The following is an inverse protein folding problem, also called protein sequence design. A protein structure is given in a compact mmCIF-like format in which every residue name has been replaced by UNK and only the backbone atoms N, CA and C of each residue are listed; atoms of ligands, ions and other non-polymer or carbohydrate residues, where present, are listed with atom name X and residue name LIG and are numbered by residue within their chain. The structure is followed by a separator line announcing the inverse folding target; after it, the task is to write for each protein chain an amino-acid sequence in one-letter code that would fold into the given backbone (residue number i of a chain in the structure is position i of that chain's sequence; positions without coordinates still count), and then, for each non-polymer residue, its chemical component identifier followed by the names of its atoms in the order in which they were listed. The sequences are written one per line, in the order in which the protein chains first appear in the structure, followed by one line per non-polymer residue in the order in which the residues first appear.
data_IF_610850952689
#
_entry.id   IF_610850952689
#
_cell.length_a   1.000
_cell.length_b   1.000
_cell.length_c   1.000
_cell.angle_alpha   90.00
_cell.angle_beta   90.00
_cell.angle_gamma   90.00
#
_symmetry.space_group_name_H-M   'P 1'
#
loop_
_entity.id
_entity.type
_entity.pdbx_description
1 polymer ?
#
# COMPACT_ATOMS: atom_id res chain seq x y z
N UNK A 1 -4.31 39.41 36.42
CA UNK A 1 -4.34 39.41 34.95
C UNK A 1 -4.13 38.55 34.08
N UNK A 2 -4.87 37.54 33.68
CA UNK A 2 -4.43 36.40 33.11
C UNK A 2 -4.57 36.65 31.41
N UNK A 3 -3.76 36.20 30.96
CA UNK A 3 -3.53 35.94 29.50
C UNK A 3 -3.90 34.70 29.42
N UNK A 4 -4.82 33.85 28.30
CA UNK A 4 -5.10 32.57 28.13
C UNK A 4 -3.34 32.40 27.22
N UNK A 5 -3.14 30.83 27.44
CA UNK A 5 -2.51 30.17 26.76
C UNK A 5 -3.01 30.54 24.80
N UNK A 6 -1.76 31.07 24.43
CA UNK A 6 -1.86 30.83 22.61
C UNK A 6 -1.55 29.47 22.49
N UNK A 7 -2.62 29.21 21.72
CA UNK A 7 -2.99 27.76 21.16
C UNK A 7 -2.66 28.34 19.69
N UNK A 8 -1.24 28.52 19.44
CA UNK A 8 -0.47 28.49 18.52
C UNK A 8 0.42 27.15 18.01
N UNK A 9 -0.36 26.02 16.87
CA UNK A 9 0.52 24.87 16.86
C UNK A 9 1.67 24.95 16.58
N UNK A 10 2.54 24.69 17.75
CA UNK A 10 4.30 24.72 17.36
C UNK A 10 4.11 24.08 16.06
N UNK A 11 5.52 24.60 15.60
CA UNK A 11 5.54 24.07 13.94
C UNK A 11 6.04 22.44 14.02
N UNK A 12 6.60 22.03 15.03
CA UNK A 12 7.07 20.64 15.41
C UNK A 12 5.72 19.21 15.30
N UNK A 13 4.75 20.12 15.73
CA UNK A 13 2.86 19.21 15.36
C UNK A 13 3.06 18.73 14.00
N UNK A 14 3.31 20.33 13.28
CA UNK A 14 3.34 20.20 11.52
C UNK A 14 4.13 19.24 10.92
N UNK A 15 5.40 19.16 11.68
CA UNK A 15 6.17 18.41 11.29
C UNK A 15 6.03 16.94 10.77
N UNK A 16 5.40 16.80 12.65
CA UNK A 16 4.83 15.00 13.23
C UNK A 16 3.51 14.46 12.33
N UNK A 17 3.01 15.47 12.20
CA UNK A 17 1.69 15.17 11.27
C UNK A 17 2.07 14.82 9.79
N UNK A 18 2.88 15.96 8.58
CA UNK A 18 3.41 15.31 7.51
C UNK A 18 3.94 13.62 7.58
N UNK A 19 4.84 13.56 8.53
CA UNK A 19 5.52 12.44 8.53
C UNK A 19 4.54 11.27 9.19
N UNK A 20 3.90 11.24 9.83
CA UNK A 20 2.37 10.50 10.00
C UNK A 20 2.05 10.50 8.85
N UNK A 21 1.86 11.17 7.87
CA UNK A 21 0.50 10.93 6.84
C UNK A 21 1.74 10.39 5.51
N UNK A 22 2.70 10.77 6.07
CA UNK A 22 3.64 9.79 4.94
C UNK A 22 3.52 8.36 5.05
N UNK A 23 3.62 8.46 6.77
CA UNK A 23 4.08 6.77 6.87
C UNK A 23 2.37 6.05 6.40
N UNK A 24 1.51 6.81 6.51
CA UNK A 24 0.17 6.28 6.50
C UNK A 24 0.45 5.78 4.74
N UNK A 25 0.99 6.50 3.97
CA UNK A 25 1.10 6.82 2.66
C UNK A 25 2.24 5.09 2.17
N UNK A 26 3.21 5.06 3.19
CA UNK A 26 4.62 3.92 2.86
C UNK A 26 4.06 2.88 3.52
N UNK A 27 2.84 2.17 3.98
CA UNK A 27 2.53 1.03 4.37
C UNK A 27 0.88 0.86 3.30
N UNK A 28 1.90 -0.28 2.33
CA UNK A 28 0.79 -0.84 1.31
C UNK A 28 -0.68 -0.93 2.23
N UNK A 29 -1.97 0.26 2.21
CA UNK A 29 -3.42 -0.24 2.98
C UNK A 29 -3.90 -1.59 2.04
N UNK A 30 -4.77 -2.00 3.00
CA UNK A 30 -5.27 -3.28 2.50
C UNK A 30 -6.09 -3.20 1.56
N UNK A 31 -6.28 -1.67 0.86
CA UNK A 31 -7.08 -2.02 -0.29
C UNK A 31 -6.19 -1.64 -1.66
N UNK A 32 -5.11 -1.21 -1.47
CA UNK A 32 -3.59 -1.16 -2.10
C UNK A 32 -3.36 -2.91 -2.76
N UNK A 33 -3.18 -4.00 -1.34
CA UNK A 33 -3.13 -5.19 -1.76
C UNK A 33 -3.98 -5.72 -2.79
N UNK A 34 -5.03 -5.45 -2.48
CA UNK A 34 -5.86 -6.09 -3.53
C UNK A 34 -5.87 -5.81 -4.93
N UNK A 35 -5.92 -4.14 -4.97
CA UNK A 35 -6.11 -3.67 -6.73
C UNK A 35 -4.78 -4.85 -7.37
N UNK A 36 -3.43 -4.38 -6.34
CA UNK A 36 -2.35 -5.27 -7.15
C UNK A 36 -2.51 -6.74 -7.47
N UNK A 37 -3.50 -7.45 -6.42
CA UNK A 37 -4.04 -8.88 -6.75
C UNK A 37 -4.44 -9.01 -7.92
N UNK A 38 -5.57 -8.31 -7.93
CA UNK A 38 -6.91 -8.47 -9.26
C UNK A 38 -6.45 -8.25 -10.55
N UNK A 39 -5.18 -7.15 -10.56
CA UNK A 39 -4.56 -6.55 -11.53
C UNK A 39 -3.40 -7.46 -12.23
N UNK A 40 -2.77 -8.29 -10.70
CA UNK A 40 -1.81 -9.26 -12.19
C UNK A 40 -2.48 -10.68 -12.07
N UNK A 41 -3.85 -11.08 -11.69
CA UNK A 41 -4.68 -12.36 -11.51
C UNK A 41 -5.03 -11.85 -13.08
N UNK A 42 -5.91 -10.90 -13.20
CA UNK A 42 -6.04 -10.21 -14.59
C UNK A 42 -4.99 -10.79 -15.83
N UNK A 43 -4.28 -9.84 -15.35
CA UNK A 43 -3.23 -10.06 -16.25
C UNK A 43 -2.76 -11.52 -16.86
N UNK A 44 -2.84 -12.29 -15.61
CA UNK A 44 -2.66 -13.72 -15.87
C UNK A 44 -3.34 -14.70 -16.38
N UNK A 45 -4.60 -14.46 -16.26
CA UNK A 45 -6.13 -14.84 -16.94
C UNK A 45 -6.28 -14.11 -18.37
N UNK A 46 -5.78 -13.43 -18.79
CA UNK A 46 -5.49 -12.46 -20.26
C UNK A 46 -4.38 -13.46 -20.95
N UNK A 47 -3.46 -13.54 -20.33
CA UNK A 47 -2.25 -14.61 -21.09
C UNK A 47 -2.71 -15.81 -21.30
N UNK A 48 -3.69 -16.55 -20.28
CA UNK A 48 -3.93 -17.54 -20.52
C UNK A 48 -5.47 -17.75 -21.31
N UNK A 49 -6.04 -16.78 -21.38
CA UNK A 49 -7.47 -16.54 -22.83
C UNK A 49 -8.26 -16.82 -21.57
N UNK A 50 -7.93 -16.67 -19.92
CA UNK A 50 -9.33 -16.76 -18.98
C UNK A 50 -10.00 -18.24 -19.38
N UNK A 51 -8.91 -18.97 -19.68
CA UNK A 51 -9.55 -20.52 -19.14
C UNK A 51 -10.16 -20.49 -17.91
N UNK A 52 -11.65 -21.39 -18.14
CA UNK A 52 -12.27 -21.91 -16.89
C UNK A 52 -11.81 -22.74 -15.69
N UNK A 53 -12.27 -22.23 -14.60
CA UNK A 53 -11.47 -23.39 -13.31
C UNK A 53 -9.74 -23.09 -13.34
N UNK A 54 -9.23 -21.86 -13.73
CA UNK A 54 -7.59 -21.26 -13.58
C UNK A 54 -7.76 -20.45 -12.25
N UNK A 55 -8.98 -19.65 -12.51
CA UNK A 55 -9.21 -18.37 -11.66
C UNK A 55 -8.62 -18.29 -10.62
N UNK A 56 -8.60 -19.13 -9.69
CA UNK A 56 -8.48 -19.35 -8.53
C UNK A 56 -6.78 -19.66 -8.18
N UNK A 57 -6.35 -20.38 -9.22
CA UNK A 57 -4.52 -20.39 -8.86
C UNK A 57 -3.79 -19.34 -9.25
N UNK A 58 -4.91 -18.35 -10.34
CA UNK A 58 -4.33 -16.94 -10.60
C UNK A 58 -4.50 -15.96 -10.00
N UNK A 59 -5.47 -16.16 -9.34
CA UNK A 59 -5.59 -15.06 -7.83
C UNK A 59 -4.40 -15.35 -6.74
N UNK A 60 -4.25 -16.96 -6.29
CA UNK A 60 -3.31 -17.26 -5.52
C UNK A 60 -2.01 -17.08 -5.68
N UNK A 61 -1.40 -17.34 -7.04
CA UNK A 61 -0.02 -16.58 -7.41
C UNK A 61 0.15 -15.44 -7.81
N UNK A 62 -1.10 -14.20 -7.59
CA UNK A 62 -1.12 -12.80 -7.84
C UNK A 62 -0.51 -12.27 -6.28
N UNK A 63 -1.25 -13.16 -5.11
CA UNK A 63 -1.02 -12.44 -3.89
C UNK A 63 0.31 -13.24 -3.40
N UNK A 64 0.76 -14.48 -4.17
CA UNK A 64 1.85 -14.80 -3.60
C UNK A 64 3.20 -13.75 -4.44
N UNK A 65 2.81 -13.83 -5.41
CA UNK A 65 3.84 -11.93 -6.06
C UNK A 65 3.47 -10.59 -5.54
N UNK A 66 2.49 -10.30 -4.95
CA UNK A 66 2.07 -9.06 -4.18
C UNK A 66 2.97 -9.17 -2.51
N UNK A 67 2.49 -10.27 -2.41
CA UNK A 67 3.28 -10.53 -0.91
C UNK A 67 4.60 -10.30 -1.44
N UNK A 68 5.66 -10.79 -2.30
CA UNK A 68 7.29 -11.11 -2.56
C UNK A 68 7.70 -9.73 -2.62
N UNK A 69 6.78 -8.62 -3.21
CA UNK A 69 6.73 -6.87 -3.84
C UNK A 69 6.94 -6.67 -2.55
N UNK A 70 5.84 -6.45 -1.79
CA UNK A 70 6.00 -6.07 -0.65
C UNK A 70 6.62 -6.36 0.73
N UNK A 71 7.22 -7.19 0.40
CA UNK A 71 8.43 -7.85 1.44
C UNK A 71 10.06 -7.27 0.88
N UNK A 72 9.90 -7.41 -0.34
CA UNK A 72 11.24 -7.17 -1.20
C UNK A 72 11.32 -5.57 -1.30
N UNK A 73 10.10 -4.86 -1.17
CA UNK A 73 10.39 -3.80 -0.65
C UNK A 73 11.14 -3.10 0.42
N UNK A 74 11.96 -3.72 0.92
CA UNK A 74 13.44 -3.20 0.96
C UNK A 74 14.23 -2.97 0.40
N UNK A 75 13.83 -2.81 -0.52
CA UNK A 75 14.51 -2.11 -2.26
C UNK A 75 14.74 -0.48 -1.84
N UNK A 76 15.69 -0.72 -1.26
CA UNK A 76 16.59 1.00 -1.56
C UNK A 76 17.21 0.33 -2.53
N UNK A 77 17.44 1.24 -3.85
CA UNK A 77 17.83 1.13 -4.38
C UNK A 77 18.55 2.87 -4.53
N UNK A 78 19.36 3.02 -3.95
CA UNK A 78 20.93 3.69 -4.35
C UNK A 78 20.28 5.01 -4.70
#
# INVERSE_FOLDING_TARGET
MSTPLSDDPQPSTVLANLAAAHKAWSRPDAQHKRMMIEQIAYAMAMRRGFAPGKELQDWLAAEAEVEDILKGEGFCGD
#
